data_IF_382072870895
#
_entry.id   IF_382072870895
#
_cell.length_a   1.000
_cell.length_b   1.000
_cell.length_c   1.000
_cell.angle_alpha   90.00
_cell.angle_beta   90.00
_cell.angle_gamma   90.00
#
_symmetry.space_group_name_H-M   'P 1'
#
loop_
_entity.id
_entity.type
_entity.pdbx_description
1 polymer ?
#
# COMPACT_ATOMS: atom_id res chain seq x y z
N UNK A 1 -6.09 -20.50 49.73
CA UNK A 1 -5.63 -21.01 48.82
C UNK A 1 -6.32 -20.54 47.37
N UNK A 2 -6.24 -19.26 47.20
CA UNK A 2 -6.91 -18.74 46.20
C UNK A 2 -5.65 -18.21 44.46
N UNK A 3 -4.75 -18.78 45.20
CA UNK A 3 -3.34 -18.26 43.95
C UNK A 3 -3.10 -18.69 43.01
N UNK A 4 -2.98 -20.71 43.17
CA UNK A 4 -2.60 -21.65 42.67
C UNK A 4 -3.88 -21.87 41.54
N UNK A 5 -5.22 -21.14 42.13
CA UNK A 5 -6.26 -21.47 41.19
C UNK A 5 -6.19 -20.66 39.89
N UNK A 6 -5.80 -18.97 40.19
CA UNK A 6 -5.51 -17.97 39.36
C UNK A 6 -4.36 -18.11 37.99
N UNK A 7 -3.34 -19.00 38.79
CA UNK A 7 -2.40 -18.84 37.84
C UNK A 7 -2.42 -20.28 36.39
N UNK A 8 -3.06 -21.06 37.16
CA UNK A 8 -4.02 -22.29 36.15
C UNK A 8 -5.12 -21.63 35.15
N UNK A 9 -5.70 -20.51 35.50
CA UNK A 9 -6.89 -20.16 34.53
C UNK A 9 -6.10 -19.40 33.27
N UNK A 10 -4.81 -18.80 34.39
CA UNK A 10 -4.17 -17.26 32.98
C UNK A 10 -3.45 -18.68 32.14
N UNK A 11 -2.86 -19.58 32.86
CA UNK A 11 -1.88 -20.22 32.05
C UNK A 11 -2.90 -21.11 30.98
N UNK A 12 -4.23 -22.01 30.92
CA UNK A 12 -4.98 -21.96 30.31
C UNK A 12 -5.78 -21.04 29.32
N UNK A 13 -6.04 -19.63 29.84
CA UNK A 13 -6.39 -18.94 28.75
C UNK A 13 -4.97 -18.73 27.96
N UNK A 14 -4.01 -18.61 28.07
CA UNK A 14 -2.69 -18.32 27.40
C UNK A 14 -2.83 -19.54 26.40
N UNK A 15 -2.83 -20.53 26.50
CA UNK A 15 -2.70 -21.95 26.13
C UNK A 15 -3.79 -21.91 25.09
N UNK A 16 -5.22 -21.71 25.34
CA UNK A 16 -5.95 -21.30 24.73
C UNK A 16 -5.96 -20.52 23.62
N UNK A 17 -5.42 -19.20 24.03
CA UNK A 17 -5.14 -18.27 22.99
C UNK A 17 -3.64 -18.47 21.88
N UNK A 18 -2.92 -19.27 22.37
CA UNK A 18 -2.04 -20.06 21.73
C UNK A 18 -2.38 -20.93 20.62
N UNK A 19 -3.82 -21.23 20.94
CA UNK A 19 -4.20 -22.49 20.25
C UNK A 19 -5.24 -21.82 19.03
N UNK A 20 -5.74 -21.30 19.70
CA UNK A 20 -6.58 -20.35 18.70
C UNK A 20 -5.75 -19.34 17.94
N UNK A 21 -4.64 -18.66 18.27
CA UNK A 21 -3.99 -18.35 17.45
C UNK A 21 -3.02 -19.01 16.27
N UNK A 22 -2.99 -20.50 16.70
CA UNK A 22 -2.63 -21.63 15.80
C UNK A 22 -3.66 -21.63 14.74
N UNK A 23 -4.96 -21.18 14.86
CA UNK A 23 -6.07 -21.35 14.15
C UNK A 23 -5.79 -20.27 13.71
N UNK A 24 -5.31 -19.67 13.23
CA UNK A 24 -6.00 -18.36 12.23
C UNK A 24 -5.97 -19.37 10.76
N UNK A 25 -7.62 -19.21 10.51
CA UNK A 25 -8.13 -19.86 9.10
C UNK A 25 -6.57 -20.33 8.66
N UNK A 26 -7.04 -21.75 7.83
CA UNK A 26 -6.07 -21.93 7.13
C UNK A 26 -6.76 -21.41 5.60
N UNK A 27 -6.61 -20.37 4.98
CA UNK A 27 -6.22 -19.81 4.03
C UNK A 27 -5.06 -20.74 3.31
N UNK A 28 -4.76 -21.23 3.25
CA UNK A 28 -3.85 -22.15 2.68
C UNK A 28 -4.29 -22.76 1.76
N UNK A 29 -4.16 -22.59 0.62
CA UNK A 29 -4.40 -23.89 -0.84
C UNK A 29 -3.22 -24.37 -1.37
N UNK A 30 -3.45 -25.24 -1.88
CA UNK A 30 -2.63 -26.29 -2.78
C UNK A 30 -2.19 -25.28 -4.09
N UNK A 31 -0.77 -25.33 -4.63
CA UNK A 31 -0.01 -24.59 -5.70
C UNK A 31 -1.08 -24.76 -6.79
N UNK A 32 -1.68 -23.05 -6.93
CA UNK A 32 -2.67 -22.90 -8.24
C UNK A 32 -2.01 -23.88 -9.64
N UNK A 33 -2.60 -23.35 -10.29
CA UNK A 33 -2.25 -24.36 -11.58
C UNK A 33 -3.20 -23.22 -13.01
N UNK A 34 -2.89 -23.21 -14.01
CA UNK A 34 -3.87 -22.63 -15.04
C UNK A 34 -4.12 -21.09 -14.92
N UNK A 35 -3.71 -20.72 -14.07
CA UNK A 35 -4.06 -19.03 -13.64
C UNK A 35 -3.21 -17.98 -14.69
N UNK A 36 -2.28 -18.52 -15.58
CA UNK A 36 -2.02 -17.45 -16.80
C UNK A 36 -2.64 -17.63 -18.41
N UNK A 37 -2.95 -17.13 -18.88
CA UNK A 37 -2.92 -15.59 -19.00
C UNK A 37 -4.03 -15.10 -17.98
N UNK A 38 -4.22 -14.07 -17.21
CA UNK A 38 -4.99 -13.70 -16.02
C UNK A 38 -6.39 -13.77 -16.39
N UNK A 39 -7.41 -14.26 -15.60
CA UNK A 39 -8.79 -14.61 -15.39
C UNK A 39 -9.12 -14.75 -14.80
N UNK A 40 -11.00 -14.82 -14.54
CA UNK A 40 -11.42 -15.14 -13.45
C UNK A 40 -11.80 -14.13 -12.17
N UNK A 41 -11.94 -14.69 -10.87
CA UNK A 41 -12.16 -13.89 -9.31
C UNK A 41 -10.91 -12.89 -9.05
N UNK A 42 -9.88 -13.59 -9.55
CA UNK A 42 -8.59 -13.34 -8.94
C UNK A 42 -8.05 -11.90 -9.65
N UNK A 43 -8.53 -11.71 -11.09
CA UNK A 43 -8.39 -10.97 -11.87
C UNK A 43 -9.29 -9.65 -11.55
N UNK A 44 -8.79 -8.64 -11.35
CA UNK A 44 -9.12 -6.98 -11.17
C UNK A 44 -9.52 -6.60 -12.84
N UNK A 45 -8.63 -6.69 -13.77
CA UNK A 45 -8.28 -6.28 -14.95
C UNK A 45 -6.83 -5.45 -15.21
N UNK A 46 -6.70 -5.13 -16.47
CA UNK A 46 -5.24 -4.49 -16.78
C UNK A 46 -4.99 -2.88 -16.24
N UNK A 47 -3.52 -3.38 -15.70
CA UNK A 47 -2.72 -1.62 -15.78
C UNK A 47 -2.82 -1.17 -17.04
N UNK A 48 -2.87 0.52 -16.89
CA UNK A 48 -2.95 1.24 -17.84
C UNK A 48 -1.06 1.69 -17.95
N UNK A 49 -0.88 1.58 -19.48
CA UNK A 49 0.97 2.64 -19.47
C UNK A 49 0.83 3.97 -20.03
N UNK A 50 1.71 4.66 -19.00
CA UNK A 50 2.16 5.86 -19.10
C UNK A 50 3.50 6.32 -19.99
N UNK A 51 3.98 7.15 -20.44
CA UNK A 51 4.86 7.69 -20.62
C UNK A 51 5.43 8.62 -19.70
N UNK A 52 6.71 8.91 -19.54
CA UNK A 52 6.91 9.70 -18.38
C UNK A 52 8.39 10.52 -19.07
N UNK A 53 8.01 11.81 -20.01
CA UNK A 53 9.18 12.35 -20.22
C UNK A 53 10.02 12.77 -19.43
N UNK A 54 11.18 12.42 -19.01
CA UNK A 54 12.10 12.91 -18.54
C UNK A 54 12.84 14.10 -18.45
N UNK A 55 12.79 14.77 -20.20
CA UNK A 55 13.35 15.76 -20.82
C UNK A 55 12.37 16.86 -20.78
N UNK A 56 11.23 16.95 -19.81
CA UNK A 56 10.63 17.90 -19.10
C UNK A 56 10.89 18.20 -17.87
N UNK A 57 11.36 19.54 -17.65
CA UNK A 57 11.45 19.89 -16.18
C UNK A 57 10.83 18.72 -14.93
N UNK A 58 11.26 18.91 -13.96
CA UNK A 58 10.42 17.58 -13.03
C UNK A 58 8.70 17.72 -12.69
N UNK A 59 8.99 19.43 -12.52
CA UNK A 59 7.25 19.94 -12.19
C UNK A 59 6.21 19.31 -12.94
N UNK A 60 6.99 19.12 -14.61
CA UNK A 60 5.63 19.01 -15.17
C UNK A 60 5.49 17.66 -15.78
N UNK A 61 6.62 16.41 -15.01
CA UNK A 61 6.92 14.69 -15.81
C UNK A 61 5.77 14.17 -15.67
N UNK A 62 4.58 14.71 -14.29
CA UNK A 62 3.49 13.99 -14.39
C UNK A 62 2.16 14.36 -14.37
N UNK A 63 1.56 15.79 -15.01
CA UNK A 63 1.00 16.51 -15.48
C UNK A 63 -0.33 16.10 -15.96
N UNK A 64 0.11 15.10 -17.29
CA UNK A 64 -0.68 14.10 -17.64
C UNK A 64 -1.32 13.11 -17.14
N UNK A 65 -0.68 12.44 -16.32
CA UNK A 65 -1.04 10.89 -15.49
C UNK A 65 -2.22 11.44 -14.76
N UNK A 66 -1.62 13.04 -14.09
CA UNK A 66 -2.55 13.55 -12.58
C UNK A 66 -4.14 14.27 -13.51
N UNK A 67 -3.98 14.52 -14.73
CA UNK A 67 -4.96 14.38 -15.32
C UNK A 67 -6.20 13.72 -14.82
N UNK A 68 -5.72 12.36 -15.26
CA UNK A 68 -6.33 10.71 -15.15
C UNK A 68 -6.66 10.64 -14.08
N UNK A 69 -5.75 10.47 -12.96
CA UNK A 69 -5.54 10.02 -11.34
C UNK A 69 -6.13 11.12 -10.70
N UNK A 70 -5.80 12.22 -10.54
CA UNK A 70 -6.15 13.25 -9.53
C UNK A 70 -7.68 12.94 -9.15
N UNK A 71 -8.64 13.14 -9.69
CA UNK A 71 -9.59 12.41 -8.96
C UNK A 71 -9.78 11.22 -8.05
N UNK A 72 -9.05 10.07 -8.63
CA UNK A 72 -9.13 9.21 -7.35
C UNK A 72 -8.09 9.52 -6.65
N UNK A 73 -6.99 10.31 -6.60
CA UNK A 73 -6.28 10.34 -5.41
C UNK A 73 -6.49 11.24 -4.61
N UNK A 74 -7.42 12.44 -4.41
CA UNK A 74 -7.93 13.07 -4.06
C UNK A 74 -9.18 11.73 -3.08
N UNK A 75 -10.20 10.90 -3.63
CA UNK A 75 -10.04 9.94 -2.54
C UNK A 75 -9.42 8.99 -1.32
N UNK A 76 -8.18 8.90 -1.84
CA UNK A 76 -7.60 8.06 -1.48
C UNK A 76 -7.10 8.80 -0.27
N UNK A 77 -6.73 10.25 -0.51
CA UNK A 77 -5.90 11.12 0.89
C UNK A 77 -7.61 11.40 1.21
N UNK A 78 -8.96 11.54 0.96
CA UNK A 78 -9.57 12.10 1.61
C UNK A 78 -9.89 11.14 2.79
N UNK A 79 -9.72 9.38 2.37
CA UNK A 79 -10.19 8.38 2.85
C UNK A 79 -9.15 7.95 4.41
N UNK A 80 -7.62 8.40 4.07
CA UNK A 80 -6.85 8.99 4.85
C UNK A 80 -7.03 9.66 6.39
N UNK A 81 -7.73 10.60 5.51
CA UNK A 81 -7.45 11.96 6.48
C UNK A 81 -8.79 11.85 7.14
N UNK A 82 -9.90 10.97 6.67
CA UNK A 82 -11.18 10.89 7.23
C UNK A 82 -11.33 9.46 8.75
N UNK A 83 -9.73 8.37 8.25
CA UNK A 83 -9.69 7.68 9.57
C UNK A 83 -8.28 8.38 10.37
N UNK A 84 -7.81 9.14 9.67
CA UNK A 84 -6.72 9.61 10.93
C UNK A 84 -7.71 10.52 12.27
N UNK A 85 -8.99 11.05 11.29
CA UNK A 85 -9.40 11.92 12.73
C UNK A 85 -10.67 11.42 13.02
N UNK A 86 -11.30 9.89 12.69
CA UNK A 86 -11.46 9.11 13.67
C UNK A 86 -10.82 8.73 14.65
N UNK A 87 -9.74 8.35 14.32
CA UNK A 87 -8.66 7.93 15.02
C UNK A 87 -7.98 9.11 16.66
N UNK A 88 -7.84 10.39 15.66
CA UNK A 88 -7.84 11.21 16.50
C UNK A 88 -8.49 12.16 16.20
N UNK A 89 -10.03 12.41 16.80
CA UNK A 89 -11.07 13.95 16.05
C UNK A 89 -10.20 15.11 16.05
N UNK A 90 -9.28 15.92 17.41
CA UNK A 90 -8.79 17.19 17.34
C UNK A 90 -8.56 17.59 15.59
N UNK A 91 -8.37 16.85 14.66
CA UNK A 91 -7.64 17.44 13.60
C UNK A 91 -6.13 17.98 13.55
N UNK A 92 -5.66 18.11 14.95
CA UNK A 92 -3.86 18.57 14.99
C UNK A 92 -3.46 17.84 14.71
N UNK A 93 -3.33 16.50 13.90
CA UNK A 93 -2.39 15.69 13.41
C UNK A 93 -2.38 16.03 11.77
N UNK A 94 -3.37 16.03 11.27
CA UNK A 94 -3.95 16.45 10.07
C UNK A 94 -3.03 18.05 9.49
N UNK A 95 -4.00 19.07 10.42
CA UNK A 95 -2.97 20.10 10.70
C UNK A 95 -1.32 20.23 10.55
N UNK A 96 -0.62 19.49 11.29
CA UNK A 96 0.61 19.35 11.40
C UNK A 96 1.37 18.58 10.25
N UNK A 97 0.50 17.92 9.76
CA UNK A 97 0.97 17.33 8.35
C UNK A 97 0.71 18.08 7.20
N UNK A 98 -0.12 18.60 6.65
CA UNK A 98 -0.38 19.75 5.94
C UNK A 98 0.36 20.79 6.26
N UNK A 99 0.67 21.39 7.61
CA UNK A 99 1.78 23.05 7.60
C UNK A 99 3.03 22.70 7.99
N UNK A 100 3.29 21.94 8.63
CA UNK A 100 4.98 21.53 9.43
C UNK A 100 5.29 20.37 8.49
N UNK A 101 5.06 19.52 8.23
CA UNK A 101 5.75 18.10 7.85
C UNK A 101 6.86 18.62 6.73
N UNK A 102 6.44 19.66 5.77
CA UNK A 102 7.52 19.81 4.62
C UNK A 102 8.30 21.04 5.35
N UNK A 103 8.01 21.66 5.92
CA UNK A 103 8.95 22.14 6.73
C UNK A 103 10.33 21.61 7.61
N UNK A 104 9.75 20.60 8.26
CA UNK A 104 10.34 19.56 9.59
C UNK A 104 11.25 18.49 8.54
N UNK A 105 10.72 17.66 7.54
CA UNK A 105 11.75 17.29 6.06
C UNK A 105 12.62 17.68 5.48
N UNK A 106 12.55 19.45 5.76
CA UNK A 106 13.53 20.17 4.61
C UNK A 106 12.91 19.63 3.17
N UNK A 107 14.62 19.58 1.91
CA UNK A 107 14.25 19.84 0.96
C UNK A 107 14.50 18.66 0.15
N UNK A 108 13.94 17.60 0.28
CA UNK A 108 14.54 16.42 -0.57
C UNK A 108 15.28 16.80 -1.78
N UNK A 109 16.01 15.57 -2.12
CA UNK A 109 17.01 15.76 -3.45
C UNK A 109 16.08 15.96 -4.30
N UNK A 110 16.52 16.76 -5.64
CA UNK A 110 16.18 16.68 -7.15
C UNK A 110 16.47 15.69 -8.01
N UNK A 111 15.46 15.18 -8.18
CA UNK A 111 14.09 15.63 -9.00
C UNK A 111 13.18 15.93 -7.76
N UNK A 112 12.78 15.07 -7.20
CA UNK A 112 11.69 14.70 -6.04
C UNK A 112 10.93 16.09 -5.43
N UNK A 113 11.94 16.53 -5.02
CA UNK A 113 11.01 18.09 -4.52
C UNK A 113 10.65 18.62 -5.66
N UNK A 114 10.39 18.83 -6.39
CA UNK A 114 10.04 19.60 -7.83
C UNK A 114 8.67 18.82 -8.70
N UNK A 115 9.37 17.19 -7.97
CA UNK A 115 7.87 16.32 -8.61
C UNK A 115 6.86 16.32 -7.67
N UNK A 116 6.93 16.41 -6.48
CA UNK A 116 6.03 16.17 -5.06
C UNK A 116 5.91 17.56 -4.18
N UNK A 117 4.67 17.40 -4.21
CA UNK A 117 4.28 19.17 -3.12
C UNK A 117 3.08 18.59 -2.31
N UNK A 118 3.43 19.26 -1.20
CA UNK A 118 2.46 19.49 -0.18
C UNK A 118 2.30 17.84 -0.09
N UNK A 119 0.77 17.68 0.70
CA UNK A 119 0.24 16.22 0.84
C UNK A 119 0.65 14.91 0.54
N UNK A 120 0.98 14.86 -1.07
CA UNK A 120 1.73 14.39 -2.22
C UNK A 120 3.03 13.95 -1.29
N UNK A 121 3.76 14.16 -0.23
CA UNK A 121 4.89 13.93 0.08
C UNK A 121 4.55 12.89 1.22
N UNK A 122 3.35 12.89 1.91
CA UNK A 122 2.75 12.01 3.46
C UNK A 122 2.48 10.86 2.73
N UNK A 123 1.95 11.03 1.18
CA UNK A 123 1.66 9.68 0.51
C UNK A 123 2.26 8.95 -0.25
N UNK A 124 4.21 9.30 -0.42
CA UNK A 124 4.78 8.93 -0.53
C UNK A 124 5.76 7.99 0.58
N UNK A 125 5.82 8.85 1.83
CA UNK A 125 6.06 8.16 3.41
C UNK A 125 5.29 6.81 3.35
N UNK A 126 3.81 7.21 2.97
CA UNK A 126 3.32 5.76 3.36
C UNK A 126 3.68 4.79 2.88
N UNK A 127 4.13 4.82 1.50
CA UNK A 127 4.73 3.50 1.15
C UNK A 127 6.00 2.61 1.67
N UNK A 128 6.53 3.79 2.64
CA UNK A 128 7.93 3.24 3.36
C UNK A 128 7.34 2.16 4.69
N UNK A 129 6.25 2.62 5.23
CA UNK A 129 5.86 2.39 6.12
C UNK A 129 4.38 0.99 6.40
N UNK A 130 4.08 1.34 5.24
CA UNK A 130 2.41 0.04 5.05
C UNK A 130 2.45 -1.07 3.67
N UNK A 131 3.95 -1.04 2.93
CA UNK A 131 3.83 -2.18 2.01
C UNK A 131 4.41 -3.92 2.68
N UNK A 132 3.70 -4.61 2.40
CA UNK A 132 4.35 -6.13 2.52
C UNK A 132 4.49 -6.28 0.86
N UNK A 133 5.34 -7.10 0.89
CA UNK A 133 6.03 -7.91 -0.83
C UNK A 133 6.38 -9.35 -0.65
N UNK A 134 6.14 -10.04 -1.62
CA UNK A 134 7.05 -11.55 -1.79
C UNK A 134 7.23 -10.66 -3.51
N UNK A 135 8.15 -11.35 -2.79
CA UNK A 135 9.61 -11.21 -4.37
C UNK A 135 10.28 -12.44 -4.51
N UNK A 136 10.21 -12.73 -5.76
CA UNK A 136 11.18 -14.07 -6.22
C UNK A 136 11.97 -13.79 -7.27
N UNK A 137 13.22 -14.17 -7.35
CA UNK A 137 14.05 -14.48 -8.87
C UNK A 137 14.36 -16.13 -8.79
N UNK A 138 14.43 -16.40 -10.48
CA UNK A 138 14.44 -17.47 -10.77
C UNK A 138 15.17 -17.63 -11.86
N UNK A 139 16.45 -18.29 -11.80
CA UNK A 139 17.39 -19.05 -13.30
C UNK A 139 16.40 -19.72 -13.63
N UNK A 140 16.48 -20.29 -14.93
CA UNK A 140 16.05 -21.49 -16.00
C UNK A 140 17.78 -22.36 -16.15
N UNK A 141 17.50 -23.48 -16.62
CA UNK A 141 18.32 -24.31 -17.42
C UNK A 141 19.24 -23.72 -18.10
N UNK A 142 18.79 -22.96 -19.24
CA UNK A 142 19.48 -21.80 -20.11
C UNK A 142 20.29 -20.69 -19.48
N UNK A 143 19.82 -20.12 -18.16
CA UNK A 143 20.93 -19.18 -17.46
C UNK A 143 19.57 -18.00 -17.87
N UNK A 144 18.22 -18.29 -17.62
CA UNK A 144 17.86 -17.04 -17.98
C UNK A 144 17.01 -16.35 -16.49
N UNK A 145 17.09 -15.23 -16.55
CA UNK A 145 16.64 -14.88 -15.18
C UNK A 145 15.03 -14.52 -15.04
N UNK A 146 14.50 -14.38 -14.49
CA UNK A 146 13.01 -14.19 -14.28
C UNK A 146 12.56 -13.67 -12.93
N UNK A 147 11.97 -12.33 -12.91
CA UNK A 147 11.83 -11.80 -11.23
C UNK A 147 10.28 -11.70 -11.42
N UNK A 148 9.51 -12.36 -10.34
CA UNK A 148 8.11 -12.10 -10.40
C UNK A 148 8.01 -11.24 -9.06
N UNK A 149 6.81 -10.34 -8.51
CA UNK A 149 6.14 -10.45 -7.62
C UNK A 149 5.06 -9.78 -7.16
N UNK A 150 4.22 -9.95 -5.92
CA UNK A 150 3.24 -9.16 -5.30
C UNK A 150 3.43 -8.09 -4.54
N UNK A 151 2.55 -7.17 -4.60
CA UNK A 151 2.49 -6.09 -3.99
C UNK A 151 1.43 -5.87 -3.30
N UNK A 152 1.49 -5.55 -1.30
CA UNK A 152 0.15 -5.75 -0.62
C UNK A 152 0.42 -4.44 0.07
N UNK A 153 -0.39 -3.48 -0.40
CA UNK A 153 0.11 -1.89 -0.12
C UNK A 153 -1.75 -1.56 0.87
N UNK A 154 -1.07 -0.81 2.05
CA UNK A 154 -2.23 -0.18 2.61
C UNK A 154 -3.31 -1.44 3.55
N UNK A 155 -2.47 -2.49 4.05
CA UNK A 155 -3.09 -3.12 4.85
C UNK A 155 -3.40 -2.40 6.73
N UNK A 156 -4.38 -3.00 6.72
CA UNK A 156 -4.73 -2.19 8.39
C UNK A 156 -5.37 -0.83 7.62
N UNK A 157 -5.17 -0.58 6.75
CA UNK A 157 -6.11 1.30 6.82
C UNK A 157 -7.25 1.14 6.38
N UNK A 158 -8.37 0.82 7.50
CA UNK A 158 -9.53 1.18 7.20
C UNK A 158 -9.94 -0.27 7.05
N UNK A 159 -11.13 -0.75 7.74
CA UNK A 159 -11.52 -2.00 7.60
C UNK A 159 -13.26 -2.22 6.92
N UNK A 160 -13.43 -2.25 5.93
CA UNK A 160 -15.03 -2.53 5.20
C UNK A 160 -15.79 -3.82 5.29
N UNK A 161 -16.75 -3.47 6.39
CA UNK A 161 -17.20 -4.89 6.70
C UNK A 161 -18.03 -5.38 5.89
N UNK A 162 -18.77 -4.76 4.93
CA UNK A 162 -19.70 -5.36 4.15
C UNK A 162 -19.17 -5.69 3.11
N UNK A 163 -17.43 -6.08 2.88
CA UNK A 163 -17.16 -6.69 1.73
C UNK A 163 -15.37 -7.65 2.22
N UNK A 164 -15.48 -7.63 3.41
CA UNK A 164 -14.18 -7.63 3.80
C UNK A 164 -12.68 -7.70 3.06
N UNK A 165 -12.75 -6.19 2.87
CA UNK A 165 -11.35 -5.51 2.54
C UNK A 165 -11.22 -4.51 2.85
N UNK A 166 -9.68 -3.94 3.06
CA UNK A 166 -8.90 -2.86 3.45
C UNK A 166 -9.41 -1.74 2.76
N UNK A 167 -9.78 -0.70 2.69
CA UNK A 167 -10.31 0.18 2.16
C UNK A 167 -9.26 1.06 1.50
N UNK A 168 -8.86 1.45 1.74
CA UNK A 168 -7.39 2.20 1.12
C UNK A 168 -6.45 1.09 0.27
N UNK A 169 -6.15 0.12 0.69
CA UNK A 169 -5.67 -1.16 -0.51
C UNK A 169 -6.63 -1.25 -2.07
N UNK A 170 -8.13 -1.22 -1.39
CA UNK A 170 -9.07 -1.24 -2.86
C UNK A 170 -8.89 0.17 -3.72
N UNK A 171 -8.78 1.29 -3.05
CA UNK A 171 -8.32 2.61 -3.06
C UNK A 171 -6.66 2.62 -4.37
N UNK A 172 -6.48 1.73 -3.69
CA UNK A 172 -5.16 1.94 -4.43
C UNK A 172 -4.84 1.07 -5.98
N UNK A 173 -5.80 0.40 -6.16
CA UNK A 173 -5.97 -0.61 -6.96
C UNK A 173 -6.50 0.35 -8.49
N UNK A 174 -7.05 1.36 -8.59
CA UNK A 174 -7.19 1.81 -9.78
C UNK A 174 -6.27 3.54 -9.99
N UNK A 175 -4.87 3.57 -9.01
CA UNK A 175 -4.24 4.43 -9.56
C UNK A 175 -3.17 3.80 -9.85
N UNK A 176 -2.62 2.15 -9.50
CA UNK A 176 -1.62 1.28 -9.85
C UNK A 176 -1.80 1.42 -12.02
N UNK A 177 -0.59 2.03 -12.15
CA UNK A 177 0.05 2.51 -13.41
C UNK A 177 1.04 1.59 -13.69
N UNK A 178 1.69 1.34 -15.02
CA UNK A 178 3.09 1.12 -15.70
C UNK A 178 3.46 1.89 -16.11
N UNK A 179 4.67 2.70 -15.93
CA UNK A 179 5.57 3.92 -16.13
C UNK A 179 6.64 3.62 -17.32
N UNK A 180 6.60 4.21 -18.64
CA UNK A 180 7.74 4.13 -19.40
C UNK A 180 8.52 5.38 -19.16
N UNK A 181 9.57 5.52 -18.46
CA UNK A 181 10.69 6.26 -18.64
C UNK A 181 11.41 6.57 -19.86
N UNK A 182 11.01 7.90 -20.08
CA UNK A 182 12.27 8.02 -21.46
C UNK A 182 12.72 9.16 -21.42
N UNK A 183 13.76 9.35 -22.10
CA UNK A 183 15.07 10.32 -22.40
C UNK A 183 15.03 10.67 -23.49
N UNK A 184 15.56 11.61 -24.38
CA UNK A 184 16.18 11.89 -25.75
C UNK A 184 15.21 11.49 -26.52
N UNK A 185 13.91 11.52 -26.13
CA UNK A 185 12.91 11.13 -27.17
C UNK A 185 12.57 12.74 -28.28
#
# INVERSE_FOLDING_TARGET
MLGRSRVALVLLAAAVSCAVAQHAPPWTEDCRKSTYPPSGPTYRGPVPWYTINLDLPPYKRWHELMVDKAPMLKVIVNSLKNMINTFVPSGKIVQVVDEKLPGLLGNFPGPFEEEMKGEIISFNIFYELFTICTSIVAEDKKGHLIHGRNMDFGVFLGWNINNDTWVITEQLKPLTVNLDFRRNN
#
